data_IF_230033598759
#
_entry.id   IF_230033598759
#
_cell.length_a   1.000
_cell.length_b   1.000
_cell.length_c   1.000
_cell.angle_alpha   90.00
_cell.angle_beta   90.00
_cell.angle_gamma   90.00
#
_symmetry.space_group_name_H-M   'P 1'
#
loop_
_entity.id
_entity.type
_entity.pdbx_description
1 polymer ?
#
# COMPACT_ATOMS: atom_id res chain seq x y z
N UNK A 1 -25.58 26.21 -26.75
CA UNK A 1 -26.93 26.13 -26.06
C UNK A 1 -27.15 24.59 -25.97
N UNK A 2 -26.94 24.17 -24.29
CA UNK A 2 -26.79 23.25 -23.39
C UNK A 2 -27.34 21.83 -24.03
N UNK A 3 -26.67 20.77 -23.65
CA UNK A 3 -27.04 19.66 -22.48
C UNK A 3 -26.14 19.61 -21.16
N UNK A 4 -26.35 20.84 -20.45
CA UNK A 4 -25.54 20.54 -19.19
C UNK A 4 -26.24 19.32 -18.37
N UNK A 5 -26.22 18.34 -17.66
CA UNK A 5 -26.58 17.40 -16.69
C UNK A 5 -25.50 16.87 -15.72
N UNK A 6 -23.97 17.21 -15.59
CA UNK A 6 -22.94 17.15 -14.47
C UNK A 6 -23.80 17.08 -13.08
N UNK A 7 -23.65 16.54 -12.36
CA UNK A 7 -23.90 16.27 -11.16
C UNK A 7 -25.10 15.62 -10.43
N UNK A 8 -25.41 14.77 -10.21
CA UNK A 8 -26.36 13.90 -9.06
C UNK A 8 -26.07 12.62 -8.16
N UNK A 9 -25.34 11.81 -8.92
CA UNK A 9 -25.48 10.27 -8.23
C UNK A 9 -24.57 10.21 -7.15
N UNK A 10 -24.70 11.12 -6.00
CA UNK A 10 -24.37 11.55 -4.60
C UNK A 10 -25.66 10.83 -3.67
N UNK A 11 -26.61 10.61 -4.34
CA UNK A 11 -28.14 10.12 -3.71
C UNK A 11 -28.52 8.72 -3.36
N UNK A 12 -27.59 7.69 -3.00
CA UNK A 12 -27.77 6.94 -2.33
C UNK A 12 -27.41 6.07 -0.79
N UNK A 13 -26.31 7.45 -0.56
CA UNK A 13 -26.69 7.78 0.98
C UNK A 13 -27.70 8.36 1.76
N UNK A 14 -28.75 7.54 2.18
CA UNK A 14 -29.46 7.31 2.70
C UNK A 14 -29.16 7.24 3.97
N UNK A 15 -29.97 8.60 5.25
CA UNK A 15 -30.23 8.41 6.71
C UNK A 15 -29.60 9.04 7.72
N UNK A 16 -30.56 10.05 8.22
CA UNK A 16 -30.87 10.43 9.65
C UNK A 16 -29.79 10.46 10.96
N UNK A 17 -29.26 11.60 11.52
CA UNK A 17 -30.22 11.81 12.41
C UNK A 17 -29.81 14.04 12.57
N UNK A 18 -30.87 14.12 13.06
CA UNK A 18 -30.90 15.63 12.93
C UNK A 18 -31.04 15.76 14.88
N UNK A 19 -30.81 17.10 15.13
CA UNK A 19 -31.36 18.00 16.30
C UNK A 19 -29.94 18.01 17.20
N UNK A 20 -29.19 19.39 17.33
CA UNK A 20 -30.00 20.84 17.06
C UNK A 20 -30.35 20.93 19.04
N UNK A 21 -29.49 22.22 19.36
CA UNK A 21 -29.69 23.17 20.11
C UNK A 21 -28.31 24.01 20.37
N UNK A 22 -28.69 25.07 20.14
CA UNK A 22 -27.93 26.74 21.00
C UNK A 22 -28.44 27.48 22.24
N UNK A 23 -27.74 26.90 23.13
CA UNK A 23 -28.35 28.12 24.31
C UNK A 23 -26.62 28.57 24.87
N UNK A 24 -27.16 29.68 24.95
CA UNK A 24 -26.10 30.89 25.38
C UNK A 24 -26.34 31.23 26.88
N UNK A 25 -25.56 30.98 27.72
CA UNK A 25 -26.02 32.26 29.66
C UNK A 25 -24.68 32.32 29.56
N UNK A 26 -24.79 33.35 29.98
CA UNK A 26 -23.63 34.02 30.96
C UNK A 26 -23.84 33.94 32.47
N UNK A 27 -22.75 33.26 33.41
CA UNK A 27 -23.18 32.90 34.68
C UNK A 27 -21.20 33.16 34.98
N UNK A 28 -21.03 34.05 35.70
CA UNK A 28 -19.59 33.98 36.58
C UNK A 28 -19.88 32.88 37.64
N UNK A 29 -19.15 31.90 37.62
CA UNK A 29 -18.99 30.87 38.76
C UNK A 29 -17.68 30.60 39.26
N UNK A 30 -17.42 31.20 40.67
CA UNK A 30 -15.65 30.71 41.11
C UNK A 30 -16.04 29.37 41.32
N UNK A 31 -15.34 28.39 40.94
CA UNK A 31 -15.33 27.00 41.40
C UNK A 31 -14.28 25.89 41.14
N UNK A 32 -13.06 25.61 42.10
CA UNK A 32 -12.21 24.92 41.36
C UNK A 32 -12.49 23.57 41.42
N UNK A 33 -13.08 23.01 40.23
CA UNK A 33 -13.04 21.45 40.46
C UNK A 33 -11.99 20.77 39.48
N UNK A 34 -11.19 20.31 40.24
CA UNK A 34 -10.01 18.96 40.29
C UNK A 34 -10.67 18.02 39.26
N UNK A 35 -11.44 18.28 38.11
CA UNK A 35 -11.64 16.83 37.56
C UNK A 35 -10.27 16.19 37.53
N UNK A 36 -10.02 15.12 38.23
CA UNK A 36 -9.30 14.12 37.67
C UNK A 36 -9.53 13.46 36.39
N UNK A 37 -8.63 13.99 35.37
CA UNK A 37 -8.91 13.37 33.80
C UNK A 37 -7.90 11.58 34.46
N UNK A 38 -8.75 10.74 34.74
CA UNK A 38 -8.29 9.76 34.56
C UNK A 38 -8.03 9.07 32.79
N UNK A 39 -6.83 9.00 32.15
CA UNK A 39 -6.56 8.54 31.44
C UNK A 39 -7.67 7.08 30.83
N UNK A 40 -7.61 7.32 29.94
CA UNK A 40 -8.27 6.13 29.35
C UNK A 40 -7.56 4.98 29.46
N UNK A 41 -7.23 3.86 30.12
CA UNK A 41 -6.42 2.69 30.10
C UNK A 41 -6.52 2.34 28.14
N UNK A 42 -5.77 2.50 27.99
CA UNK A 42 -5.70 2.00 26.31
C UNK A 42 -6.09 0.22 26.44
N UNK A 43 -7.06 -0.05 26.16
CA UNK A 43 -7.03 -1.40 25.73
C UNK A 43 -5.89 -1.98 25.49
N UNK A 44 -5.63 -3.30 25.91
CA UNK A 44 -4.79 -4.13 25.28
C UNK A 44 -4.66 -3.98 23.80
N UNK A 45 -3.31 -3.66 23.39
CA UNK A 45 -3.57 -3.71 21.96
C UNK A 45 -3.68 -4.76 21.45
N UNK A 46 -4.68 -5.57 20.66
CA UNK A 46 -4.89 -6.87 20.58
C UNK A 46 -3.40 -7.23 19.60
N UNK A 47 -2.64 -7.86 20.62
CA UNK A 47 -1.97 -8.41 19.45
C UNK A 47 -1.87 -8.26 17.95
N UNK A 48 -1.40 -7.62 17.13
CA UNK A 48 -2.02 -8.04 15.54
C UNK A 48 -1.27 -9.33 15.46
N UNK A 49 -2.70 -9.62 14.98
CA UNK A 49 -1.71 -10.79 14.04
C UNK A 49 -1.09 -10.15 12.95
N UNK A 50 -0.20 -11.24 13.09
CA UNK A 50 1.03 -10.52 12.65
C UNK A 50 0.88 -11.22 11.04
N UNK A 51 0.19 -10.42 9.74
CA UNK A 51 0.26 -10.92 8.52
C UNK A 51 1.63 -11.86 7.96
N UNK A 52 1.69 -13.05 7.55
CA UNK A 52 2.75 -13.47 7.11
C UNK A 52 3.64 -13.00 6.13
N UNK A 53 4.53 -12.66 6.42
CA UNK A 53 5.59 -11.93 4.81
C UNK A 53 6.26 -13.49 4.53
N UNK A 54 6.37 -13.73 3.24
CA UNK A 54 6.72 -14.69 2.33
C UNK A 54 7.84 -13.96 1.97
N UNK A 55 9.16 -14.57 2.19
CA UNK A 55 10.40 -13.93 1.58
C UNK A 55 10.83 -15.48 0.07
N UNK A 56 10.56 -14.98 -1.05
CA UNK A 56 10.83 -15.71 -2.63
C UNK A 56 11.80 -15.05 -3.01
N UNK A 57 11.91 -16.07 -4.06
CA UNK A 57 12.78 -15.52 -5.32
C UNK A 57 12.27 -15.84 -7.02
N UNK A 58 12.26 -15.06 -7.62
CA UNK A 58 11.65 -15.36 -9.13
C UNK A 58 13.26 -15.70 -10.05
N UNK A 59 13.28 -16.28 -10.97
CA UNK A 59 14.50 -16.41 -11.54
C UNK A 59 14.13 -15.94 -13.00
N UNK A 60 13.96 -14.35 -13.71
CA UNK A 60 13.84 -13.84 -14.63
C UNK A 60 15.11 -12.93 -15.17
N UNK A 61 14.84 -13.37 -16.90
CA UNK A 61 15.92 -12.42 -17.65
C UNK A 61 17.32 -12.77 -17.01
N UNK A 62 17.87 -14.11 -16.72
CA UNK A 62 18.85 -14.69 -16.34
C UNK A 62 19.19 -13.95 -14.80
N UNK A 63 18.34 -13.38 -13.89
CA UNK A 63 19.02 -12.48 -12.43
C UNK A 63 17.57 -13.52 -11.50
N UNK A 64 17.97 -13.81 -10.73
CA UNK A 64 17.48 -14.33 -9.20
C UNK A 64 17.22 -12.89 -8.58
N UNK A 65 16.00 -12.78 -8.91
CA UNK A 65 14.79 -11.78 -8.13
C UNK A 65 14.75 -12.13 -6.77
N UNK A 66 15.26 -11.53 -5.74
CA UNK A 66 14.59 -11.75 -4.43
C UNK A 66 13.56 -10.60 -4.29
N UNK A 67 12.17 -11.72 -3.64
CA UNK A 67 11.19 -10.76 -2.87
C UNK A 67 10.40 -10.54 -2.15
N UNK A 68 9.47 -9.68 -1.32
CA UNK A 68 8.70 -10.01 -0.08
C UNK A 68 7.59 -10.20 -0.93
N UNK A 69 6.48 -11.04 -0.12
CA UNK A 69 5.18 -11.30 -0.67
C UNK A 69 4.17 -11.41 0.48
N UNK A 70 2.89 -10.82 0.61
CA UNK A 70 2.24 -10.80 1.37
C UNK A 70 0.72 -10.84 1.33
N UNK A 71 -0.16 -11.05 1.70
CA UNK A 71 -1.67 -10.80 1.57
C UNK A 71 -2.50 -12.15 0.71
N UNK A 72 -3.42 -11.79 0.90
CA UNK A 72 -4.37 -12.74 0.06
C UNK A 72 -4.35 -12.62 -1.70
N UNK A 73 -3.79 -13.66 -2.45
CA UNK A 73 -3.82 -14.00 -3.70
C UNK A 73 -4.58 -12.65 -4.70
N UNK A 74 -5.69 -13.04 -4.55
CA UNK A 74 -7.02 -12.46 -5.30
C UNK A 74 -7.36 -11.46 -4.86
N UNK A 75 -6.55 -10.70 -3.85
CA UNK A 75 -6.39 -9.38 -3.30
C UNK A 75 -6.03 -8.11 -4.51
N UNK A 76 -6.75 -6.82 -4.38
CA UNK A 76 -5.96 -5.85 -5.33
C UNK A 76 -4.30 -5.87 -4.99
N UNK A 77 -3.77 -6.23 -6.31
CA UNK A 77 -2.19 -6.01 -6.67
C UNK A 77 -1.64 -4.96 -5.81
N UNK A 78 -0.70 -4.61 -5.11
CA UNK A 78 0.28 -3.98 -5.10
C UNK A 78 1.89 -4.15 -5.21
N UNK A 79 2.81 -3.38 -6.20
CA UNK A 79 3.90 -3.79 -6.32
C UNK A 79 4.65 -2.40 -5.83
N UNK A 80 5.30 -2.86 -4.79
CA UNK A 80 6.39 -1.52 -4.16
C UNK A 80 7.64 -1.72 -4.39
N UNK A 81 8.23 -0.59 -5.27
CA UNK A 81 9.56 -0.44 -5.54
C UNK A 81 9.85 -0.08 -5.05
N UNK A 82 11.74 0.01 -4.47
CA UNK A 82 12.25 0.70 -4.03
C UNK A 82 13.17 1.80 -5.00
N UNK A 83 13.89 3.15 -4.55
CA UNK A 83 14.81 3.98 -4.90
C UNK A 83 16.24 3.43 -4.92
N UNK A 84 17.12 4.14 -5.19
CA UNK A 84 18.61 3.88 -5.19
C UNK A 84 19.04 4.09 -3.76
N UNK A 85 19.79 2.57 -3.52
CA UNK A 85 20.42 2.62 -2.34
C UNK A 85 19.33 1.12 -1.67
N UNK A 86 17.94 1.11 -1.74
CA UNK A 86 17.14 0.54 -1.19
C UNK A 86 17.36 -1.02 -1.41
N UNK A 87 16.07 -1.68 -0.09
CA UNK A 87 15.71 -2.84 -0.31
C UNK A 87 14.50 -2.79 -0.41
N UNK A 88 13.63 -4.42 -0.91
CA UNK A 88 12.18 -4.35 0.16
C UNK A 88 12.27 -4.01 1.46
N UNK A 89 13.58 -4.67 2.43
CA UNK A 89 13.51 -4.43 3.15
C UNK A 89 12.68 -3.06 4.11
N UNK A 90 12.86 -1.50 3.27
CA UNK A 90 12.22 -0.72 3.75
C UNK A 90 10.83 -0.57 3.95
N UNK A 91 10.12 -1.64 3.11
CA UNK A 91 8.83 -1.30 3.34
C UNK A 91 8.22 -2.51 4.80
N UNK A 92 9.40 -3.22 5.37
CA UNK A 92 9.25 -4.06 6.37
C UNK A 92 7.73 -3.79 7.48
N UNK A 93 7.51 -2.77 7.28
CA UNK A 93 6.68 -1.94 8.57
C UNK A 93 5.41 -2.00 7.50
N UNK A 94 5.19 -1.32 6.45
CA UNK A 94 4.12 -1.09 5.32
C UNK A 94 3.53 -2.67 4.78
N UNK A 95 4.41 -3.32 4.61
CA UNK A 95 3.89 -4.76 4.14
C UNK A 95 2.91 -5.22 4.50
N UNK A 96 2.59 -5.68 6.41
CA UNK A 96 1.86 -6.65 6.90
C UNK A 96 0.64 -5.72 7.10
N UNK A 97 0.64 -4.03 6.62
CA UNK A 97 -0.89 -3.31 6.80
C UNK A 97 -1.30 -3.21 5.73
N UNK A 98 -0.78 -3.67 4.72
CA UNK A 98 -1.34 -3.50 3.23
C UNK A 98 -1.99 -4.69 2.99
N UNK A 99 -1.17 -5.87 3.57
CA UNK A 99 -1.50 -7.42 3.26
C UNK A 99 -3.32 -7.45 4.63
N UNK A 100 -3.06 -7.11 6.03
CA UNK A 100 -4.10 -6.86 6.70
C UNK A 100 -5.60 -5.92 6.33
N UNK A 101 -5.16 -4.95 5.11
CA UNK A 101 -6.04 -4.52 4.28
C UNK A 101 -6.66 -5.25 3.21
N UNK A 102 -6.09 -6.11 3.18
CA UNK A 102 -6.62 -7.49 2.05
C UNK A 102 -5.75 -6.91 0.88
N UNK A 103 -4.90 -6.22 0.42
CA UNK A 103 -4.21 -6.17 -0.59
C UNK A 103 -3.04 -7.35 -1.08
N UNK A 104 -2.93 -7.58 -1.89
CA UNK A 104 -1.60 -8.89 -2.56
C UNK A 104 -0.53 -7.94 -3.14
N UNK A 105 0.37 -8.11 -1.66
CA UNK A 105 1.85 -7.24 -1.50
C UNK A 105 3.00 -7.86 -2.56
N UNK A 106 3.53 -7.21 -3.44
CA UNK A 106 4.45 -7.62 -4.02
C UNK A 106 5.49 -6.52 -3.64
N UNK A 107 7.14 -6.84 -3.26
CA UNK A 107 8.23 -5.86 -2.86
C UNK A 107 9.50 -6.78 -3.35
N UNK A 108 9.64 -6.41 -4.92
CA UNK A 108 11.17 -7.01 -5.03
C UNK A 108 12.35 -6.18 -4.73
N UNK A 109 13.37 -7.06 -4.70
CA UNK A 109 14.83 -6.07 -4.69
C UNK A 109 15.02 -6.25 -6.25
N UNK A 110 15.98 -4.50 -6.33
CA UNK A 110 16.02 -4.30 -7.74
C UNK A 110 17.65 -4.87 -8.42
N UNK A 111 18.21 -5.66 -9.71
CA UNK A 111 19.73 -6.39 -10.07
C UNK A 111 19.99 -5.13 -9.23
N UNK A 112 21.33 -6.27 -8.29
CA UNK A 112 22.31 -5.38 -7.44
C UNK A 112 22.11 -4.61 -6.52
N UNK A 113 20.88 -4.79 -5.87
CA UNK A 113 20.81 -4.05 -3.99
C UNK A 113 19.70 -5.24 -3.61
N UNK A 114 20.16 -5.40 -2.03
CA UNK A 114 18.98 -6.13 -1.15
C UNK A 114 19.60 -8.06 -1.41
N UNK A 115 18.85 -8.43 -1.97
CA UNK A 115 18.92 -10.29 -1.70
C UNK A 115 18.75 -10.41 -3.23
N UNK A 116 18.94 -9.79 -3.92
CA UNK A 116 18.46 -10.27 -5.93
C UNK A 116 19.95 -10.29 -6.11
N UNK A 117 20.36 -11.64 -6.84
CA UNK A 117 21.45 -12.10 -7.13
C UNK A 117 21.48 -11.81 -8.86
N UNK A 118 22.47 -11.44 -8.99
CA UNK A 118 22.66 -11.52 -10.94
C UNK A 118 24.15 -11.98 -10.89
N UNK A 119 24.01 -13.25 -11.44
CA UNK A 119 24.92 -14.27 -11.72
C UNK A 119 25.78 -13.54 -12.71
N UNK A 120 27.62 -13.75 -12.06
CA UNK A 120 28.35 -13.38 -13.39
C UNK A 120 28.04 -13.28 -14.98
N UNK A 121 27.80 -14.74 -14.89
CA UNK A 121 27.71 -15.29 -16.48
C UNK A 121 26.99 -14.29 -17.40
N UNK A 122 25.75 -13.64 -16.46
CA UNK A 122 24.51 -12.66 -17.47
C UNK A 122 25.66 -11.35 -17.97
N UNK A 123 27.03 -10.99 -17.41
CA UNK A 123 27.24 -9.85 -17.80
C UNK A 123 26.40 -8.42 -17.95
N UNK A 124 25.90 -8.29 -16.65
CA UNK A 124 24.79 -7.53 -17.01
C UNK A 124 25.06 -6.29 -16.70
N UNK A 125 24.62 -5.10 -17.15
CA UNK A 125 24.73 -3.57 -17.29
C UNK A 125 24.02 -2.88 -16.94
N UNK A 126 24.33 -2.53 -15.42
CA UNK A 126 23.76 -1.34 -14.71
C UNK A 126 22.94 0.07 -15.29
N UNK A 127 22.13 -0.49 -16.28
CA UNK A 127 21.62 0.74 -16.69
C UNK A 127 20.23 0.67 -16.21
N UNK A 128 19.53 1.94 -16.28
CA UNK A 128 17.93 2.14 -16.10
C UNK A 128 17.04 0.92 -17.03
N UNK A 129 17.41 1.07 -18.50
CA UNK A 129 16.71 0.17 -19.37
C UNK A 129 16.75 -1.22 -18.96
N UNK A 130 17.97 -1.85 -18.52
CA UNK A 130 18.45 -3.11 -18.22
C UNK A 130 17.35 -3.35 -16.92
N UNK A 131 17.73 -2.71 -16.00
CA UNK A 131 16.67 -3.13 -14.54
C UNK A 131 15.22 -3.39 -14.99
N UNK A 132 14.84 -2.16 -15.80
CA UNK A 132 13.06 -1.85 -16.31
C UNK A 132 12.88 -3.22 -16.99
N UNK A 133 13.54 -3.57 -17.77
CA UNK A 133 13.45 -4.80 -18.46
C UNK A 133 13.46 -6.51 -18.03
N UNK A 134 14.33 -6.15 -16.72
CA UNK A 134 14.25 -7.56 -15.46
C UNK A 134 12.88 -6.90 -14.54
N UNK A 135 12.30 -5.94 -14.30
CA UNK A 135 11.38 -5.56 -13.80
C UNK A 135 10.35 -6.36 -14.32
N UNK A 136 9.63 -5.68 -15.73
CA UNK A 136 8.41 -6.12 -16.61
C UNK A 136 8.77 -7.76 -16.69
N UNK A 137 9.95 -8.44 -16.94
CA UNK A 137 9.95 -10.07 -16.87
C UNK A 137 9.02 -9.96 -15.57
N UNK A 138 10.01 -9.71 -14.07
CA UNK A 138 9.37 -9.84 -13.42
C UNK A 138 8.17 -10.12 -12.82
N UNK A 139 7.65 -8.61 -12.97
CA UNK A 139 5.88 -8.42 -13.15
C UNK A 139 5.57 -9.61 -13.86
N UNK A 140 5.85 -9.92 -14.80
CA UNK A 140 4.77 -10.96 -15.81
C UNK A 140 5.14 -12.66 -14.89
N UNK A 141 6.08 -13.13 -14.26
CA UNK A 141 6.24 -14.22 -13.78
C UNK A 141 5.72 -14.21 -12.73
N UNK A 142 5.39 -13.27 -11.92
CA UNK A 142 5.21 -13.00 -10.55
C UNK A 142 3.14 -12.49 -10.91
N UNK A 143 2.61 -13.01 -12.41
CA UNK A 143 1.87 -12.53 -12.65
C UNK A 143 0.62 -11.06 -11.86
N UNK A 144 1.65 -10.56 -12.13
CA UNK A 144 0.90 -8.70 -11.90
C UNK A 144 0.93 -8.17 -12.94
N UNK A 145 -0.66 -7.99 -12.75
CA UNK A 145 -1.76 -7.43 -14.57
C UNK A 145 -1.64 -6.30 -14.15
N UNK A 146 -0.96 -5.44 -14.66
CA UNK A 146 -2.03 -4.10 -15.39
C UNK A 146 -3.34 -4.14 -16.12
N UNK A 147 -4.38 -3.53 -15.86
CA UNK A 147 -5.43 -4.22 -16.42
C UNK A 147 -5.57 -3.57 -17.66
N UNK A 148 -6.03 -4.22 -19.16
CA UNK A 148 -5.60 -3.38 -20.35
C UNK A 148 -6.07 -2.77 -20.21
N UNK A 149 -6.98 -1.37 -19.67
CA UNK A 149 -6.86 -0.31 -20.12
C UNK A 149 -5.33 0.78 -19.90
N UNK A 150 -4.71 0.06 -19.55
CA UNK A 150 -3.08 1.03 -19.43
C UNK A 150 -2.38 0.72 -20.73
N UNK A 151 -2.51 0.03 -21.69
CA UNK A 151 -2.08 -0.33 -22.66
C UNK A 151 -2.45 0.06 -23.76
N UNK A 152 -3.53 0.70 -23.89
CA UNK A 152 -4.12 1.96 -24.65
C UNK A 152 -3.64 2.73 -25.29
N UNK A 153 -3.24 3.59 -26.62
CA UNK A 153 -2.58 4.09 -27.13
C UNK A 153 -3.49 5.30 -27.06
N UNK A 154 -3.31 7.03 -26.47
CA UNK A 154 -4.47 7.56 -26.63
C UNK A 154 -4.40 8.14 -28.01
N UNK A 155 -5.56 7.82 -28.43
CA UNK A 155 -6.03 8.22 -29.86
C UNK A 155 -6.02 9.40 -30.22
#
# INVERSE_FOLDING_TARGET
>A
MNSFDTFNWLRSARRLLSAGLVATTIGLGLGASLASHAAPTAAPAAAAASTPVAYRYAVVDGVRVFYREAGPAEGPQVLLLMGFGGSSYMFRDLIPKLAAANYHVIAPDLPGFGLTEVPPARNYRYRFENIANTMEAFTEAVKLGFGEQWNQKPT
#
